data_IF_849347580280
#
_entry.id   IF_849347580280
#
_cell.length_a   1.000
_cell.length_b   1.000
_cell.length_c   1.000
_cell.angle_alpha   90.00
_cell.angle_beta   90.00
_cell.angle_gamma   90.00
#
_symmetry.space_group_name_H-M   'P 1'
#
loop_
_entity.id
_entity.type
_entity.pdbx_description
1 polymer ?
#
# COMPACT_ATOMS: atom_id res chain seq x y z
N UNK A 1 25.06 -29.92 8.56
CA UNK A 1 23.72 -28.38 8.32
C UNK A 1 25.20 -27.60 7.76
N UNK A 2 24.59 -26.83 6.71
CA UNK A 2 25.55 -25.76 6.67
C UNK A 2 25.30 -24.34 7.26
N UNK A 3 25.86 -23.83 7.35
CA UNK A 3 25.99 -22.35 8.27
C UNK A 3 25.25 -21.17 7.45
N UNK A 4 24.55 -20.04 7.64
CA UNK A 4 23.93 -19.42 6.90
C UNK A 4 25.20 -18.52 6.07
N UNK A 5 25.84 -18.05 6.92
CA UNK A 5 26.62 -17.25 6.01
C UNK A 5 27.27 -18.01 4.96
N UNK A 6 27.53 -19.19 4.63
CA UNK A 6 27.83 -20.04 3.66
C UNK A 6 26.95 -19.93 2.76
N UNK A 7 25.78 -20.39 3.27
CA UNK A 7 24.52 -19.99 2.20
C UNK A 7 24.53 -18.32 1.26
N UNK A 8 24.62 -17.63 2.46
CA UNK A 8 24.03 -16.40 1.70
C UNK A 8 25.49 -16.28 1.01
N UNK A 9 26.83 -16.17 1.21
CA UNK A 9 28.41 -15.98 0.12
C UNK A 9 27.79 -16.67 -1.26
N UNK A 10 27.39 -18.39 -0.86
CA UNK A 10 26.95 -19.08 -2.35
C UNK A 10 25.92 -18.52 -3.14
N UNK A 11 24.71 -17.74 -2.63
CA UNK A 11 23.99 -16.92 -3.12
C UNK A 11 24.61 -15.96 -4.24
N UNK A 12 25.08 -15.04 -3.22
CA UNK A 12 26.21 -13.69 -4.28
C UNK A 12 27.40 -14.39 -4.87
N UNK A 13 27.89 -15.34 -5.01
CA UNK A 13 28.85 -15.84 -6.15
C UNK A 13 28.06 -16.13 -7.15
N UNK A 14 26.55 -16.63 -7.26
CA UNK A 14 26.12 -16.74 -8.54
C UNK A 14 24.96 -15.64 -8.46
N UNK A 15 25.54 -14.59 -8.22
CA UNK A 15 24.71 -13.20 -8.76
C UNK A 15 23.28 -13.09 -8.38
N UNK A 16 22.82 -13.87 -7.19
CA UNK A 16 21.31 -14.28 -6.66
C UNK A 16 21.06 -13.28 -5.71
N UNK A 17 20.53 -12.43 -5.88
CA UNK A 17 19.68 -11.12 -4.54
C UNK A 17 18.50 -11.52 -4.36
N UNK A 18 18.45 -11.18 -3.00
CA UNK A 18 16.76 -11.02 -2.31
C UNK A 18 16.29 -9.77 -3.02
N UNK A 19 15.01 -10.36 -3.17
CA UNK A 19 14.04 -9.37 -3.88
C UNK A 19 12.99 -9.72 -2.90
N UNK A 20 12.56 -8.20 -2.19
CA UNK A 20 10.74 -8.85 -1.89
C UNK A 20 9.59 -8.45 -3.11
N UNK A 21 9.11 -9.05 -2.60
CA UNK A 21 7.73 -9.63 -4.06
C UNK A 21 6.57 -8.57 -3.37
N UNK A 22 6.39 -7.88 -4.81
CA UNK A 22 5.56 -6.53 -4.45
C UNK A 22 4.49 -6.75 -3.84
N UNK A 23 3.96 -6.05 -3.61
CA UNK A 23 2.36 -6.44 -2.48
C UNK A 23 1.25 -6.02 -3.67
N UNK A 24 0.61 -6.94 -3.91
CA UNK A 24 -0.25 -6.65 -5.09
C UNK A 24 -1.90 -6.98 -4.02
N UNK A 25 -2.62 -6.40 -4.40
CA UNK A 25 -3.88 -6.23 -3.08
C UNK A 25 -4.77 -7.36 -3.50
N UNK A 26 -4.90 -8.32 -4.53
CA UNK A 26 -5.56 -9.30 -4.78
C UNK A 26 -5.50 -10.10 -6.07
N UNK A 27 -5.09 -11.26 -6.29
CA UNK A 27 -4.56 -12.78 -7.43
C UNK A 27 -5.66 -12.78 -8.51
N UNK A 28 -5.54 -11.60 -9.37
CA UNK A 28 -6.00 -12.17 -10.50
C UNK A 28 -6.18 -13.28 -11.25
N UNK A 29 -7.42 -14.16 -11.94
CA UNK A 29 -7.74 -14.74 -12.67
C UNK A 29 -7.28 -14.66 -14.04
N UNK A 30 -7.30 -15.83 -15.14
CA UNK A 30 -6.97 -15.38 -16.20
C UNK A 30 -7.64 -14.86 -17.18
N UNK A 31 -9.12 -15.02 -16.66
CA UNK A 31 -9.87 -14.01 -16.81
C UNK A 31 -10.03 -12.75 -16.72
N UNK A 32 -9.80 -12.35 -15.24
CA UNK A 32 -10.01 -10.86 -15.05
C UNK A 32 -8.61 -10.37 -15.54
N UNK A 33 -7.47 -10.69 -15.98
CA UNK A 33 -6.55 -10.06 -16.91
C UNK A 33 -7.02 -9.41 -18.29
N UNK A 34 -7.68 -10.80 -18.96
CA UNK A 34 -8.46 -11.01 -20.17
C UNK A 34 -8.95 -9.33 -20.38
N UNK A 35 -10.32 -9.32 -19.48
CA UNK A 35 -11.09 -8.33 -19.13
C UNK A 35 -10.58 -7.35 -19.28
N UNK A 36 -9.80 -7.07 -17.89
CA UNK A 36 -8.70 -5.93 -17.52
C UNK A 36 -8.25 -5.41 -18.86
N UNK A 37 -7.22 -5.81 -19.62
CA UNK A 37 -6.70 -5.47 -20.43
C UNK A 37 -7.52 -5.14 -22.07
N UNK A 38 -8.45 -5.76 -21.82
CA UNK A 38 -9.78 -5.47 -22.90
C UNK A 38 -10.62 -4.46 -22.55
N UNK A 39 -10.42 -3.78 -21.78
CA UNK A 39 -11.40 -2.28 -21.32
C UNK A 39 -10.21 -1.25 -21.53
N UNK A 40 -8.67 -1.66 -20.81
CA UNK A 40 -7.72 -0.60 -20.94
C UNK A 40 -7.65 -0.25 -22.53
N UNK A 41 -7.76 -1.44 -23.18
CA UNK A 41 -7.35 -1.31 -24.75
C UNK A 41 -8.90 -0.51 -25.57
N UNK A 42 -9.95 -0.22 -25.26
CA UNK A 42 -10.88 0.66 -25.70
C UNK A 42 -10.70 2.03 -24.55
N UNK A 43 -10.75 2.13 -23.55
CA UNK A 43 -11.09 3.29 -23.53
C UNK A 43 -9.67 4.36 -23.59
N UNK A 44 -8.34 3.31 -23.97
CA UNK A 44 -6.75 4.17 -24.65
C UNK A 44 -7.25 4.65 -25.90
N UNK A 45 -8.61 3.51 -26.61
CA UNK A 45 -8.58 4.23 -28.30
C UNK A 45 -9.31 4.86 -28.20
N UNK A 46 -10.30 5.05 -27.02
CA UNK A 46 -11.56 6.46 -26.63
C UNK A 46 -10.75 7.61 -26.71
N UNK A 47 -9.68 7.33 -25.72
CA UNK A 47 -8.81 8.71 -25.31
C UNK A 47 -7.76 9.32 -26.55
N UNK A 48 -7.66 8.75 -27.78
CA UNK A 48 -7.24 9.09 -28.69
C UNK A 48 -7.95 9.72 -29.79
N UNK A 49 -9.03 9.08 -29.33
CA UNK A 49 -10.07 10.14 -30.71
C UNK A 49 -10.74 10.93 -29.97
N UNK A 50 -10.93 11.33 -28.81
CA UNK A 50 -11.45 12.00 -28.21
C UNK A 50 -11.15 12.46 -26.78
N UNK A 51 -10.72 13.72 -25.78
CA UNK A 51 -10.19 14.03 -24.79
C UNK A 51 -11.07 13.24 -23.81
N UNK A 52 -11.08 12.18 -23.66
CA UNK A 52 -12.61 11.79 -22.13
C UNK A 52 -11.90 12.10 -20.73
N UNK A 53 -10.59 11.93 -20.49
CA UNK A 53 -10.29 12.17 -19.26
C UNK A 53 -10.49 13.93 -18.65
N UNK A 54 -10.66 14.66 -19.72
CA UNK A 54 -11.05 15.73 -19.34
C UNK A 54 -12.26 16.08 -18.72
N UNK A 55 -13.51 14.87 -19.35
CA UNK A 55 -14.68 14.73 -18.64
C UNK A 55 -14.71 13.84 -17.49
N UNK A 56 -13.82 13.26 -17.40
CA UNK A 56 -13.93 11.76 -16.34
C UNK A 56 -14.11 12.60 -15.09
N UNK A 57 -15.02 12.71 -14.16
CA UNK A 57 -14.82 12.96 -12.29
C UNK A 57 -15.20 11.21 -11.78
N UNK A 58 -13.93 11.05 -11.24
CA UNK A 58 -13.63 9.86 -10.14
C UNK A 58 -14.19 10.59 -8.42
N UNK A 59 -14.58 9.61 -8.03
CA UNK A 59 -14.85 9.46 -6.16
C UNK A 59 -14.32 8.03 -6.16
N UNK A 60 -13.98 7.93 -4.77
CA UNK A 60 -13.44 6.66 -4.38
C UNK A 60 -13.49 7.12 -2.89
N UNK A 61 -13.96 6.11 -1.79
CA UNK A 61 -14.12 7.05 -0.18
C UNK A 61 -12.88 5.46 0.59
N UNK A 62 -12.41 6.88 1.19
CA UNK A 62 -10.85 6.21 1.39
C UNK A 62 -10.94 6.79 3.41
N UNK A 63 -11.01 5.58 4.01
CA UNK A 63 -10.39 5.05 5.28
C UNK A 63 -9.01 6.43 5.57
N UNK A 64 -9.33 7.13 6.33
CA UNK A 64 -8.34 8.03 7.48
C UNK A 64 -8.27 7.60 8.58
N UNK A 65 -7.30 7.19 8.82
CA UNK A 65 -7.30 7.12 10.33
C UNK A 65 -7.29 8.62 10.99
N UNK A 66 -7.87 8.66 12.20
CA UNK A 66 -7.61 9.64 13.62
C UNK A 66 -5.95 9.87 13.81
N UNK A 67 -4.91 8.67 14.40
CA UNK A 67 -3.71 8.76 14.33
C UNK A 67 -3.39 7.37 13.50
N UNK A 68 -2.78 8.03 12.53
CA UNK A 68 -1.79 7.67 11.71
C UNK A 68 -0.20 7.34 12.08
N UNK A 69 0.01 7.16 13.31
CA UNK A 69 1.65 6.75 13.63
C UNK A 69 2.03 5.84 13.11
N UNK A 70 2.38 6.22 12.11
CA UNK A 70 3.71 5.09 11.32
C UNK A 70 4.68 5.22 12.29
N UNK A 71 5.37 4.34 12.49
CA UNK A 71 6.91 4.42 13.22
C UNK A 71 7.95 5.03 12.43
N UNK A 72 8.42 6.38 12.88
CA UNK A 72 9.26 7.39 12.03
C UNK A 72 10.33 6.82 12.43
N UNK A 73 11.29 5.93 11.32
CA UNK A 73 12.56 5.44 11.61
C UNK A 73 13.26 6.31 12.02
N UNK A 74 14.05 6.29 13.35
CA UNK A 74 15.09 7.22 13.62
C UNK A 74 16.41 6.47 13.21
N UNK A 75 17.33 7.49 12.79
CA UNK A 75 18.69 6.81 12.68
C UNK A 75 19.17 7.32 14.26
N UNK A 76 19.66 6.14 14.81
CA UNK A 76 20.34 6.05 15.99
C UNK A 76 21.48 5.34 16.13
N UNK A 77 22.76 6.29 16.80
CA UNK A 77 24.03 5.34 16.85
C UNK A 77 23.88 3.80 17.33
N UNK A 78 25.07 3.10 17.12
CA UNK A 78 24.98 1.70 17.22
C UNK A 78 25.18 1.11 18.70
N UNK A 79 24.65 2.22 19.40
CA UNK A 79 24.73 2.01 20.59
C UNK A 79 23.91 2.77 21.78
N UNK A 80 22.86 3.41 21.21
CA UNK A 80 21.83 4.08 21.44
C UNK A 80 20.31 3.43 21.68
N UNK A 81 19.43 3.08 22.37
CA UNK A 81 18.28 2.87 22.57
C UNK A 81 17.62 3.06 21.81
N UNK A 82 16.74 3.24 20.41
CA UNK A 82 15.58 3.79 19.70
C UNK A 82 14.86 3.95 20.96
N UNK A 83 14.54 5.48 21.31
CA UNK A 83 13.00 5.79 22.86
C UNK A 83 11.78 4.71 22.05
N UNK A 84 11.55 4.21 23.23
CA UNK A 84 10.20 4.00 22.88
C UNK A 84 8.78 4.98 22.50
N UNK A 85 8.40 4.48 21.66
CA UNK A 85 7.44 5.29 21.31
C UNK A 85 6.17 4.44 22.03
N UNK A 86 5.23 5.46 23.08
CA UNK A 86 3.90 4.80 23.39
C UNK A 86 2.99 4.05 22.40
N UNK A 87 2.43 2.59 22.16
CA UNK A 87 1.74 2.76 21.28
C UNK A 87 0.19 3.07 22.57
N UNK A 88 0.06 4.45 21.90
CA UNK A 88 -1.36 4.91 22.54
C UNK A 88 -3.00 3.74 22.14
N UNK A 89 -3.51 3.13 22.76
CA UNK A 89 -4.39 2.90 22.18
C UNK A 89 -5.49 2.96 21.13
N UNK A 90 -5.68 2.46 20.20
CA UNK A 90 -5.80 2.64 19.07
C UNK A 90 -7.33 3.15 19.27
N UNK A 91 -7.56 4.36 19.94
CA UNK A 91 -9.29 4.75 19.79
C UNK A 91 -9.44 4.56 18.08
N UNK A 92 -10.34 3.76 17.73
CA UNK A 92 -10.65 3.66 15.90
C UNK A 92 -11.95 4.81 15.92
N UNK A 93 -11.58 5.48 15.86
CA UNK A 93 -12.32 6.91 15.03
C UNK A 93 -11.93 6.76 13.68
N UNK A 94 -12.63 6.58 12.59
CA UNK A 94 -12.58 6.74 11.47
C UNK A 94 -13.78 7.81 10.59
N UNK A 95 -12.66 8.49 10.30
CA UNK A 95 -14.02 9.25 9.23
C UNK A 95 -13.71 8.70 7.52
N UNK A 96 -14.87 9.40 6.91
CA UNK A 96 -15.58 9.02 5.80
C UNK A 96 -15.33 10.47 5.08
N UNK A 97 -14.05 10.62 3.93
CA UNK A 97 -14.13 11.72 3.69
C UNK A 97 -14.66 11.42 1.78
N UNK A 98 -16.28 12.36 1.74
CA UNK A 98 -17.05 12.01 0.72
C UNK A 98 -16.47 13.71 0.40
N UNK A 99 -16.32 13.75 -1.19
CA UNK A 99 -16.06 14.97 -1.75
C UNK A 99 -16.78 15.98 -0.78
N UNK A 100 -15.82 17.07 -0.12
CA UNK A 100 -16.35 18.37 0.67
C UNK A 100 -17.24 17.81 2.33
N UNK A 101 -17.69 16.88 2.56
CA UNK A 101 -18.31 16.23 3.67
C UNK A 101 -17.19 15.38 4.71
N UNK A 102 -16.51 15.88 5.71
CA UNK A 102 -16.09 14.86 6.51
C UNK A 102 -17.16 14.72 8.07
N UNK A 103 -17.54 13.41 8.03
CA UNK A 103 -18.55 12.82 8.84
C UNK A 103 -17.90 11.95 9.71
N UNK A 104 -17.78 12.15 10.86
CA UNK A 104 -17.20 11.68 11.90
C UNK A 104 -18.28 10.36 12.73
N UNK A 105 -18.06 9.17 12.48
CA UNK A 105 -18.41 7.91 13.03
C UNK A 105 -17.49 7.14 14.35
N UNK A 106 -18.42 7.95 15.47
CA UNK A 106 -17.98 7.28 16.99
C UNK A 106 -18.91 5.44 16.69
N UNK A 107 -17.60 5.11 16.92
CA UNK A 107 -18.07 3.70 17.40
C UNK A 107 -17.80 3.58 19.33
N UNK A 108 -19.15 2.81 19.46
CA UNK A 108 -19.21 2.82 21.13
C UNK A 108 -18.09 1.60 21.23
N UNK A 109 -17.42 1.48 21.96
CA UNK A 109 -16.54 0.94 22.90
C UNK A 109 -17.34 -0.04 23.55
N UNK A 110 -17.86 -1.51 23.43
CA UNK A 110 -18.68 -1.99 23.92
C UNK A 110 -17.07 -3.29 24.99
#
# INVERSE_FOLDING_TARGET
MFDEKTIVNALKRINLMFKFNPWVPHELTADDKRKRKANFLTLLRDQRKEKILDRIVTCDEKWVYYNNTSSKGGWSAPAESAGSVARLVLTRRYFSVSDEIVAELFTKNT
#
